data_IF_093061027079
#
_entry.id   IF_093061027079
#
_cell.length_a   1.000
_cell.length_b   1.000
_cell.length_c   1.000
_cell.angle_alpha   90.00
_cell.angle_beta   90.00
_cell.angle_gamma   90.00
#
_symmetry.space_group_name_H-M   'P 1'
#
loop_
_entity.id
_entity.type
_entity.pdbx_description
1 polymer ?
#
# COMPACT_ATOMS: atom_id res chain seq x y z
N UNK A 1 13.45 24.83 18.68
CA UNK A 1 14.50 23.99 17.63
C UNK A 1 14.50 22.24 18.04
N UNK A 2 13.52 21.78 17.15
CA UNK A 2 13.25 19.98 17.26
C UNK A 2 14.98 19.66 16.74
N UNK A 3 16.28 19.71 17.70
CA UNK A 3 17.69 19.26 17.10
C UNK A 3 17.34 17.86 16.98
N UNK A 4 17.74 17.23 16.41
CA UNK A 4 18.02 15.83 16.67
C UNK A 4 19.58 15.69 18.09
N UNK A 5 19.45 15.22 18.78
CA UNK A 5 20.73 14.45 19.74
C UNK A 5 20.87 12.91 19.41
N UNK A 6 19.73 12.18 19.39
CA UNK A 6 20.68 10.88 18.94
C UNK A 6 19.67 10.54 18.19
N UNK A 7 20.02 9.40 17.68
CA UNK A 7 19.36 8.05 16.33
C UNK A 7 19.51 6.93 17.01
N UNK A 8 19.11 6.11 17.06
CA UNK A 8 18.72 4.50 17.29
C UNK A 8 18.56 3.75 16.41
N UNK A 9 18.61 2.27 15.91
CA UNK A 9 18.11 1.76 15.29
C UNK A 9 18.02 0.71 16.10
N UNK A 10 17.28 -0.64 15.97
CA UNK A 10 17.21 -2.07 16.25
C UNK A 10 16.75 -3.15 15.30
N UNK A 11 16.76 -3.81 15.15
CA UNK A 11 16.26 -4.96 14.58
C UNK A 11 14.92 -5.53 15.45
N UNK A 12 13.67 -5.45 15.02
CA UNK A 12 12.48 -6.08 15.37
C UNK A 12 11.83 -7.28 14.16
N UNK A 13 10.61 -7.76 14.61
CA UNK A 13 10.14 -8.86 13.90
C UNK A 13 8.90 -8.45 13.30
N UNK A 14 8.47 -8.64 11.70
CA UNK A 14 7.50 -7.90 11.33
C UNK A 14 6.31 -9.16 11.45
N UNK A 15 5.11 -8.87 10.98
CA UNK A 15 4.00 -9.51 10.93
C UNK A 15 4.08 -11.06 10.57
N UNK A 16 5.30 -11.40 9.52
CA UNK A 16 5.24 -12.66 9.27
C UNK A 16 6.54 -13.04 10.33
N UNK A 17 7.24 -12.36 11.51
CA UNK A 17 8.32 -13.16 12.08
C UNK A 17 9.15 -13.13 11.63
N UNK A 18 9.22 -12.16 10.29
CA UNK A 18 10.83 -12.10 9.84
C UNK A 18 11.67 -10.72 10.12
N UNK A 19 12.58 -10.49 10.22
CA UNK A 19 13.45 -8.79 10.97
C UNK A 19 12.86 -8.09 9.98
N UNK A 20 12.88 -6.86 11.05
CA UNK A 20 12.91 -5.65 10.06
C UNK A 20 12.96 -4.30 10.89
N UNK A 21 13.34 -3.33 10.39
CA UNK A 21 14.25 -2.13 11.24
C UNK A 21 13.38 -1.24 11.88
N UNK A 22 13.08 -0.99 13.34
CA UNK A 22 12.90 0.39 13.83
C UNK A 22 13.51 1.29 14.40
N UNK A 23 13.44 2.68 13.53
CA UNK A 23 14.57 3.80 13.98
C UNK A 23 13.96 4.35 15.27
N UNK A 24 14.34 5.17 16.20
CA UNK A 24 14.52 5.70 17.51
C UNK A 24 15.20 6.72 17.15
N UNK A 25 14.42 8.55 17.28
CA UNK A 25 14.98 9.53 17.40
C UNK A 25 14.40 10.22 18.46
N UNK A 26 15.33 10.63 19.09
CA UNK A 26 15.67 11.74 20.39
C UNK A 26 16.00 13.52 19.82
N UNK A 27 15.56 14.31 20.48
CA UNK A 27 15.75 15.51 20.77
C UNK A 27 15.83 16.43 21.78
N UNK A 28 16.92 17.23 21.67
CA UNK A 28 17.02 18.31 22.36
C UNK A 28 16.12 18.37 23.62
N UNK A 29 15.06 18.24 23.14
CA UNK A 29 13.64 18.70 23.94
C UNK A 29 12.99 17.92 25.11
N UNK A 30 13.89 16.69 24.63
CA UNK A 30 13.43 15.40 25.27
C UNK A 30 12.25 14.56 24.05
N UNK A 31 12.10 15.06 23.51
CA UNK A 31 10.88 13.91 22.84
C UNK A 31 11.56 13.08 22.18
N UNK A 32 10.96 12.01 22.47
CA UNK A 32 11.13 10.30 21.81
C UNK A 32 10.39 10.17 20.71
N UNK A 33 10.69 9.71 19.45
CA UNK A 33 10.00 8.91 18.19
C UNK A 33 10.36 7.96 17.66
N UNK A 34 9.12 6.53 17.78
CA UNK A 34 9.86 5.15 16.62
C UNK A 34 9.10 5.50 15.51
N UNK A 35 10.09 4.83 14.37
CA UNK A 35 8.88 4.11 13.46
C UNK A 35 9.58 2.89 12.92
N UNK A 36 8.83 2.16 12.46
CA UNK A 36 9.02 0.97 11.70
C UNK A 36 8.65 0.78 10.61
N UNK A 37 9.73 0.15 10.02
CA UNK A 37 9.32 -0.31 8.24
C UNK A 37 8.93 -1.45 7.99
N UNK A 38 8.07 -0.91 7.29
CA UNK A 38 7.12 -2.44 6.43
C UNK A 38 8.51 -3.23 5.44
N UNK A 39 7.84 -4.33 5.40
CA UNK A 39 8.61 -5.44 4.06
C UNK A 39 8.10 -6.24 3.00
N UNK A 40 7.83 -6.02 1.85
CA UNK A 40 7.55 -6.88 1.03
C UNK A 40 7.68 -8.58 0.99
N UNK A 41 6.78 -9.13 0.66
CA UNK A 41 7.00 -10.81 0.41
C UNK A 41 7.32 -10.74 -1.18
N UNK A 42 6.50 -10.12 -2.34
CA UNK A 42 6.54 -9.37 -3.47
C UNK A 42 7.37 -8.48 -3.96
N UNK A 43 8.61 -8.26 -4.72
CA UNK A 43 9.33 -7.03 -4.80
C UNK A 43 9.64 -6.83 -6.56
N UNK A 44 8.52 -5.43 -7.17
CA UNK A 44 8.87 -5.38 -8.04
C UNK A 44 10.52 -4.87 -8.37
N UNK A 45 10.94 -5.21 -9.58
CA UNK A 45 12.02 -5.56 -10.34
C UNK A 45 13.31 -3.98 -9.83
N UNK A 46 12.65 -3.15 -9.72
CA UNK A 46 12.60 -1.37 -9.87
C UNK A 46 12.38 -0.71 -8.61
N UNK A 47 12.43 -2.08 -7.32
CA UNK A 47 12.08 -1.15 -6.33
C UNK A 47 13.18 -1.09 -5.21
N UNK A 48 13.36 -0.03 -4.63
CA UNK A 48 14.54 0.76 -3.68
C UNK A 48 15.21 -0.90 -2.96
N UNK A 49 16.29 -1.09 -2.54
CA UNK A 49 17.09 -2.26 -2.27
C UNK A 49 16.50 -2.25 -0.44
N UNK A 50 15.69 -3.12 0.13
CA UNK A 50 16.11 -3.55 1.31
C UNK A 50 16.93 -4.60 1.70
N UNK A 51 18.40 -3.22 2.72
CA UNK A 51 19.13 -4.51 2.55
C UNK A 51 19.30 -5.61 4.04
N UNK A 52 19.18 -6.75 3.09
CA UNK A 52 19.40 -7.67 4.37
C UNK A 52 20.75 -8.21 3.93
N UNK A 53 21.15 -8.92 5.35
CA UNK A 53 22.24 -9.24 5.88
C UNK A 53 23.21 -10.85 5.31
N UNK A 54 21.69 -11.49 4.60
CA UNK A 54 22.36 -12.74 3.54
C UNK A 54 22.87 -14.13 4.54
N UNK A 55 22.89 -13.93 5.95
CA UNK A 55 23.93 -14.77 6.68
C UNK A 55 22.56 -15.90 7.09
N UNK A 56 22.72 -17.39 6.35
CA UNK A 56 21.67 -18.21 6.39
C UNK A 56 21.66 -19.25 7.83
N UNK A 57 22.47 -18.25 8.96
CA UNK A 57 22.78 -19.00 10.02
C UNK A 57 21.77 -18.40 10.84
N UNK A 58 21.50 -16.92 10.48
CA UNK A 58 20.73 -16.02 10.97
C UNK A 58 19.40 -15.79 10.30
N UNK A 59 18.00 -16.29 10.75
CA UNK A 59 17.07 -15.82 10.41
C UNK A 59 16.67 -16.33 8.51
N UNK A 60 17.85 -17.54 8.42
CA UNK A 60 17.75 -17.95 6.88
C UNK A 60 18.30 -16.94 6.04
N UNK A 61 19.05 -16.18 6.13
CA UNK A 61 19.79 -14.77 5.62
C UNK A 61 18.59 -13.60 5.55
N UNK A 62 17.84 -12.95 6.07
CA UNK A 62 16.43 -12.34 6.41
C UNK A 62 17.05 -11.07 7.25
N UNK A 63 17.79 -11.29 8.17
CA UNK A 63 18.61 -10.79 9.27
C UNK A 63 18.69 -8.99 8.89
N UNK A 64 18.85 -8.17 9.58
CA UNK A 64 18.58 -6.20 8.96
C UNK A 64 19.78 -5.66 10.00
N UNK A 65 20.66 -6.79 10.41
CA UNK A 65 21.68 -5.68 10.96
C UNK A 65 22.58 -5.04 10.50
N UNK A 66 22.87 -5.31 9.24
CA UNK A 66 24.12 -4.30 8.41
C UNK A 66 23.12 -3.05 8.08
N UNK A 67 21.75 -2.74 7.84
CA UNK A 67 20.94 -2.16 7.59
C UNK A 67 21.20 -1.03 9.39
N UNK A 68 21.03 -1.60 10.52
CA UNK A 68 21.03 -1.29 11.81
C UNK A 68 22.26 -0.83 11.70
N UNK A 69 23.30 -1.41 11.41
CA UNK A 69 24.68 -0.46 11.35
C UNK A 69 24.74 0.52 10.77
N UNK A 70 24.02 0.76 9.65
CA UNK A 70 24.92 1.79 8.84
C UNK A 70 23.35 2.99 9.23
N UNK A 71 22.77 2.69 10.18
CA UNK A 71 21.51 3.66 10.80
C UNK A 71 22.29 4.36 12.03
N UNK A 72 22.93 3.58 12.67
CA UNK A 72 23.60 3.60 14.16
C UNK A 72 24.91 4.62 13.60
N UNK A 73 26.02 4.27 12.96
CA UNK A 73 27.47 4.29 12.35
C UNK A 73 27.56 5.49 11.72
N UNK A 74 26.65 5.57 10.61
CA UNK A 74 26.71 6.36 9.51
C UNK A 74 25.29 7.62 9.79
N UNK A 75 24.39 6.81 9.41
CA UNK A 75 23.24 7.74 9.09
C UNK A 75 23.00 9.05 10.32
N UNK A 76 22.87 8.13 11.57
CA UNK A 76 22.76 9.03 12.79
C UNK A 76 23.65 10.17 12.86
N UNK A 77 25.05 9.89 13.33
CA UNK A 77 26.04 11.12 13.18
C UNK A 77 26.30 11.45 12.18
N UNK A 78 25.75 11.80 10.95
CA UNK A 78 25.76 12.46 10.05
C UNK A 78 24.75 13.53 10.15
N UNK A 79 23.58 13.54 10.64
CA UNK A 79 22.04 14.35 11.22
C UNK A 79 21.90 14.30 12.38
N UNK A 80 23.18 14.05 13.43
CA UNK A 80 23.07 15.13 14.40
C UNK A 80 23.12 16.19 14.91
N UNK A 81 22.49 17.17 15.46
CA UNK A 81 22.41 18.62 15.10
C UNK A 81 22.02 19.60 14.25
N UNK A 82 20.93 18.37 13.01
CA UNK A 82 19.88 19.10 12.58
C UNK A 82 18.40 19.38 12.83
N UNK A 83 17.85 20.28 12.78
CA UNK A 83 16.35 20.60 12.94
C UNK A 83 15.89 19.74 12.43
N UNK A 84 14.67 18.82 13.29
CA UNK A 84 13.99 17.26 12.53
C UNK A 84 13.14 17.89 11.97
N UNK A 85 12.37 19.16 11.35
CA UNK A 85 11.61 20.19 10.66
C UNK A 85 12.18 20.02 9.20
N UNK A 86 13.67 20.24 9.26
CA UNK A 86 14.39 20.09 8.05
C UNK A 86 14.19 19.00 6.85
N UNK A 87 13.01 18.09 6.61
CA UNK A 87 12.71 16.78 6.38
C UNK A 87 13.38 16.56 4.95
N UNK A 88 13.40 17.74 4.05
CA UNK A 88 13.75 17.74 2.88
C UNK A 88 15.41 17.55 3.27
N UNK A 89 15.69 18.25 3.77
CA UNK A 89 17.57 18.45 3.72
C UNK A 89 18.07 17.37 4.66
N UNK A 90 17.37 16.43 5.08
CA UNK A 90 17.79 15.30 5.98
C UNK A 90 17.97 14.77 4.96
N UNK A 91 16.49 14.01 4.12
CA UNK A 91 16.10 13.17 3.49
C UNK A 91 17.49 12.91 1.80
N UNK A 92 17.50 14.07 1.73
CA UNK A 92 18.46 14.63 0.38
C UNK A 92 19.94 14.08 1.31
N UNK A 93 20.31 14.34 2.31
CA UNK A 93 21.99 13.90 3.01
C UNK A 93 21.58 12.66 3.11
N UNK A 94 20.88 11.69 3.46
CA UNK A 94 21.13 10.62 3.05
C UNK A 94 20.93 9.97 1.82
N UNK A 95 20.64 10.18 0.93
CA UNK A 95 20.61 9.90 -0.57
C UNK A 95 21.40 10.47 -0.85
N UNK A 96 22.43 11.51 -0.59
CA UNK A 96 23.96 11.49 -0.82
C UNK A 96 24.90 10.78 -0.12
N UNK A 97 24.15 10.61 1.19
CA UNK A 97 25.27 9.75 2.24
C UNK A 97 25.36 7.69 1.35
N UNK A 98 24.36 7.59 0.87
CA UNK A 98 24.06 6.67 0.66
C UNK A 98 25.12 6.79 -0.81
N UNK A 99 24.76 7.42 -2.27
CA UNK A 99 25.01 7.74 -3.35
C UNK A 99 24.74 6.65 -4.37
N UNK A 100 23.92 5.82 -4.32
CA UNK A 100 23.44 5.05 -5.97
C UNK A 100 21.99 5.37 -5.82
N UNK A 101 21.29 5.25 -7.10
CA UNK A 101 20.09 4.76 -7.52
C UNK A 101 19.24 4.71 -6.91
N UNK A 102 19.40 3.03 -6.08
CA UNK A 102 18.37 2.76 -5.45
C UNK A 102 18.42 1.77 -4.31
N UNK A 103 19.80 3.18 -3.60
CA UNK A 103 19.85 2.93 -2.28
C UNK A 103 20.66 1.53 -1.50
N UNK A 104 21.62 1.06 -2.25
CA UNK A 104 22.03 -0.09 -2.72
C UNK A 104 23.10 -0.23 -0.98
N UNK A 105 23.95 0.82 -0.95
CA UNK A 105 24.90 1.01 0.37
C UNK A 105 24.43 0.90 1.53
N UNK A 106 23.40 1.78 1.88
CA UNK A 106 22.67 1.90 3.33
C UNK A 106 21.57 1.16 3.69
N UNK A 107 20.73 0.70 2.70
CA UNK A 107 19.24 -0.23 2.44
C UNK A 107 18.49 1.11 2.32
N UNK A 108 17.42 0.94 1.42
CA UNK A 108 16.14 1.64 1.62
C UNK A 108 15.23 1.54 2.92
N UNK A 109 15.50 0.60 3.91
CA UNK A 109 14.62 0.43 4.83
C UNK A 109 15.64 0.95 6.17
N UNK A 110 16.96 1.28 6.25
CA UNK A 110 17.83 1.96 6.98
C UNK A 110 17.35 3.65 6.61
N UNK A 111 17.50 4.42 5.28
CA UNK A 111 16.96 5.52 5.01
C UNK A 111 15.44 5.55 5.52
N UNK A 112 14.33 4.72 4.86
CA UNK A 112 13.12 5.21 5.53
C UNK A 112 12.91 5.17 7.17
N UNK A 113 13.40 4.25 7.80
CA UNK A 113 13.63 3.86 9.29
C UNK A 113 13.56 5.77 9.90
N UNK A 114 14.60 6.10 9.09
CA UNK A 114 15.35 7.51 9.89
C UNK A 114 14.36 8.38 8.99
N UNK A 115 13.65 8.52 7.94
CA UNK A 115 12.85 9.43 7.33
C UNK A 115 11.81 9.52 8.08
N UNK A 116 11.06 8.56 8.39
CA UNK A 116 9.50 8.28 9.50
C UNK A 116 9.91 8.71 10.33
N UNK A 117 10.39 8.50 11.34
CA UNK A 117 11.14 8.62 12.62
C UNK A 117 11.18 10.05 13.15
N UNK A 118 12.50 11.02 12.06
CA UNK A 118 12.58 12.15 11.87
C UNK A 118 11.14 13.17 12.25
N UNK A 119 10.42 12.72 10.91
CA UNK A 119 9.07 13.17 10.67
C UNK A 119 7.60 13.24 12.02
N UNK A 120 7.73 12.34 12.62
CA UNK A 120 7.34 11.94 13.72
C UNK A 120 8.36 12.53 14.87
N UNK A 121 8.80 12.88 15.29
CA UNK A 121 9.66 13.30 16.62
C UNK A 121 9.62 14.99 16.08
N UNK A 122 9.77 15.21 14.94
CA UNK A 122 9.41 16.74 14.47
C UNK A 122 8.02 17.30 14.81
N UNK A 123 6.51 16.08 14.36
CA UNK A 123 5.29 16.17 14.85
C UNK A 123 4.64 16.13 16.02
N UNK A 124 5.93 15.17 17.03
CA UNK A 124 5.41 15.50 18.67
C UNK A 124 6.26 16.61 19.39
N UNK A 125 7.50 17.64 18.97
CA UNK A 125 7.89 18.41 19.38
C UNK A 125 7.44 19.61 19.30
N UNK A 126 6.30 19.80 17.99
CA UNK A 126 5.60 20.36 17.74
C UNK A 126 4.27 20.71 18.19
N UNK A 127 3.62 19.57 18.88
CA UNK A 127 2.51 19.18 19.43
C UNK A 127 1.63 19.28 18.66
N UNK A 128 2.30 18.93 17.56
CA UNK A 128 0.77 18.50 16.24
C UNK A 128 0.78 17.07 15.84
N UNK A 129 -0.71 16.52 15.61
CA UNK A 129 -1.06 15.41 14.82
C UNK A 129 0.29 15.22 13.99
N UNK A 130 0.40 13.93 13.44
CA UNK A 130 1.58 13.58 12.67
C UNK A 130 0.78 13.60 11.49
N UNK A 131 -0.30 13.44 10.64
CA UNK A 131 -1.41 13.78 9.88
C UNK A 131 -1.32 15.74 9.33
N UNK A 132 -1.41 16.14 10.45
CA UNK A 132 -1.25 17.61 10.13
C UNK A 132 -0.05 18.35 10.04
N UNK A 133 0.99 17.79 10.72
CA UNK A 133 2.24 18.28 10.53
C UNK A 133 3.11 17.62 9.20
N UNK A 134 2.45 16.65 8.63
CA UNK A 134 2.95 15.88 7.35
C UNK A 134 2.18 17.39 6.00
N UNK A 135 0.50 16.83 5.98
CA UNK A 135 -0.16 17.76 5.40
C UNK A 135 -0.82 18.96 5.53
N UNK A 136 -0.56 20.13 6.42
CA UNK A 136 -0.93 20.88 6.86
C UNK A 136 -1.84 21.00 7.29
N UNK A 137 -3.12 22.48 7.46
CA UNK A 137 -4.31 22.75 7.53
C UNK A 137 -5.42 22.07 6.96
N UNK A 138 -5.10 21.62 5.43
CA UNK A 138 -5.96 20.83 4.41
C UNK A 138 -5.89 19.66 4.79
N UNK A 139 -4.66 18.67 5.41
CA UNK A 139 -5.14 17.28 5.40
C UNK A 139 -6.41 17.24 6.41
N UNK A 140 -7.21 16.66 5.57
CA UNK A 140 -9.30 16.36 6.31
C UNK A 140 -9.76 15.63 5.83
N UNK A 141 -9.45 14.83 4.40
CA UNK A 141 -9.86 13.70 3.66
C UNK A 141 -9.49 12.28 3.93
N UNK A 142 -10.53 11.27 4.90
CA UNK A 142 -10.53 10.04 5.39
C UNK A 142 -10.49 9.58 4.29
N UNK A 143 -9.78 8.53 3.89
CA UNK A 143 -9.05 7.47 2.64
C UNK A 143 -10.31 6.50 2.48
N UNK A 144 -10.91 6.16 1.36
CA UNK A 144 -11.92 4.96 1.46
C UNK A 144 -10.77 3.73 1.19
N UNK A 145 -11.20 2.64 2.13
CA UNK A 145 -10.43 1.56 2.02
C UNK A 145 -10.40 0.83 1.06
N UNK A 146 -9.34 0.57 0.28
CA UNK A 146 -9.53 -0.97 -0.56
C UNK A 146 -9.32 -2.31 0.60
N UNK A 147 -10.49 -2.70 1.07
CA UNK A 147 -10.34 -4.01 2.25
C UNK A 147 -10.27 -5.45 1.34
N UNK A 148 -8.74 -5.48 1.29
CA UNK A 148 -8.46 -6.79 0.77
C UNK A 148 -9.30 -7.81 1.58
N UNK A 149 -10.55 -8.90 1.65
CA UNK A 149 -10.95 -9.49 1.98
C UNK A 149 -10.53 -11.17 1.59
N UNK A 150 -10.28 -11.13 0.46
CA UNK A 150 -10.05 -13.16 -0.17
C UNK A 150 -9.15 -12.70 -1.11
N UNK A 151 -8.02 -14.01 -1.03
CA UNK A 151 -6.86 -13.26 -1.17
C UNK A 151 -6.64 -14.84 -2.51
N UNK A 152 -5.46 -14.57 -3.04
CA UNK A 152 -5.04 -15.63 -3.99
C UNK A 152 -3.63 -15.35 -3.91
N UNK A 153 -3.15 -16.10 -5.58
CA UNK A 153 -1.71 -16.08 -6.22
C UNK A 153 -0.80 -16.25 -4.49
N UNK A 154 0.51 -15.21 -4.90
CA UNK A 154 1.35 -15.18 -3.92
C UNK A 154 0.99 -14.81 -2.42
N UNK A 155 0.22 -14.71 -2.27
CA UNK A 155 -0.67 -13.82 -0.88
C UNK A 155 -1.35 -15.26 -0.07
N UNK A 156 -1.62 -16.15 -0.90
CA UNK A 156 -2.51 -17.68 0.17
C UNK A 156 -1.94 -19.03 -0.57
N UNK A 157 -1.75 -20.08 -0.54
CA UNK A 157 -1.86 -21.44 -0.60
C UNK A 157 -2.94 -21.55 -0.67
N UNK A 158 -3.33 -21.31 -2.27
CA UNK A 158 -4.85 -21.88 -2.93
C UNK A 158 -4.80 -21.81 -4.52
N UNK A 159 -5.68 -21.57 -5.27
CA UNK A 159 -5.74 -22.23 -6.32
C UNK A 159 -6.35 -21.36 -7.14
N UNK A 160 -6.36 -19.85 -6.66
CA UNK A 160 -6.96 -18.65 -7.04
C UNK A 160 -5.75 -17.80 -7.75
N UNK A 161 -6.09 -17.60 -9.22
CA UNK A 161 -4.69 -16.92 -9.54
C UNK A 161 -4.49 -15.37 -9.31
N UNK A 162 -5.63 -14.98 -8.92
CA UNK A 162 -5.57 -12.86 -8.99
C UNK A 162 -4.97 -13.22 -7.52
N UNK A 163 -3.92 -11.99 -7.09
CA UNK A 163 -3.71 -12.15 -6.28
C UNK A 163 -4.52 -11.77 -4.63
N UNK A 164 -5.19 -10.37 -5.03
CA UNK A 164 -6.33 -9.79 -3.87
C UNK A 164 -7.73 -9.23 -4.77
N UNK A 165 -8.71 -9.66 -3.90
CA UNK A 165 -9.96 -9.25 -3.86
C UNK A 165 -10.56 -8.03 -3.02
N UNK A 166 -10.52 -7.05 -3.47
CA UNK A 166 -11.13 -6.12 -1.94
C UNK A 166 -12.35 -5.39 -2.72
N UNK A 167 -13.11 -5.15 -1.50
CA UNK A 167 -14.41 -4.01 -1.60
C UNK A 167 -13.81 -2.88 -0.88
N UNK A 168 -14.52 -1.77 -1.53
CA UNK A 168 -14.32 0.00 -1.48
C UNK A 168 -15.57 0.22 -1.04
N UNK A 169 -16.03 0.40 0.14
CA UNK A 169 -17.77 1.28 0.55
C UNK A 169 -17.67 2.05 0.30
N UNK A 170 -17.99 3.08 -0.92
CA UNK A 170 -17.82 4.21 -1.23
C UNK A 170 -19.00 4.88 -1.45
N UNK A 171 -20.66 4.17 -0.83
CA UNK A 171 -21.77 4.75 -0.30
C UNK A 171 -21.71 4.80 1.10
N UNK A 172 -21.00 4.99 1.47
CA UNK A 172 -20.89 5.34 3.36
C UNK A 172 -20.47 6.83 2.86
N UNK A 173 -20.97 7.26 4.26
CA UNK A 173 -20.75 8.88 4.35
C UNK A 173 -19.75 9.18 5.78
N UNK A 174 -19.16 8.85 6.28
CA UNK A 174 -18.22 8.68 7.61
C UNK A 174 -17.35 7.38 7.26
N UNK A 175 -15.94 7.65 7.34
CA UNK A 175 -15.19 6.24 7.85
C UNK A 175 -15.35 5.27 7.80
N UNK A 176 -15.96 6.16 9.81
CA UNK A 176 -16.69 5.15 11.15
C UNK A 176 -17.74 4.23 10.60
N UNK A 177 -18.61 4.50 9.47
CA UNK A 177 -19.61 3.76 8.91
C UNK A 177 -18.87 3.16 8.11
N UNK A 178 -17.93 3.72 6.91
CA UNK A 178 -17.18 2.70 5.88
C UNK A 178 -16.38 1.31 6.70
N UNK A 179 -16.20 1.54 8.07
CA UNK A 179 -15.27 0.45 8.64
C UNK A 179 -16.32 -0.65 8.96
N UNK A 180 -17.53 -0.08 9.49
CA UNK A 180 -18.01 -0.78 10.46
C UNK A 180 -19.19 -1.62 8.82
N UNK A 181 -19.40 -1.38 8.09
CA UNK A 181 -19.84 -1.97 6.71
C UNK A 181 -18.98 -3.13 6.66
N UNK A 182 -17.64 -2.61 6.47
CA UNK A 182 -16.70 -3.53 5.71
C UNK A 182 -16.97 -4.96 6.95
N UNK A 183 -16.82 -4.24 7.73
CA UNK A 183 -16.32 -5.06 9.27
C UNK A 183 -17.68 -6.29 8.94
N UNK A 184 -18.75 -5.84 8.55
CA UNK A 184 -19.77 -6.42 8.28
C UNK A 184 -19.95 -7.39 7.33
N UNK A 185 -19.33 -6.94 6.39
CA UNK A 185 -19.85 -7.63 5.22
C UNK A 185 -18.53 -8.79 5.43
N UNK A 186 -17.47 -8.79 6.12
CA UNK A 186 -16.13 -9.79 5.97
C UNK A 186 -16.62 -10.53 6.98
N UNK A 187 -17.36 -10.47 8.09
CA UNK A 187 -17.97 -11.20 8.98
C UNK A 187 -19.06 -12.42 7.79
N UNK A 188 -19.96 -11.56 7.12
CA UNK A 188 -20.84 -12.42 6.40
C UNK A 188 -19.84 -13.34 5.29
N UNK A 189 -18.85 -12.64 4.84
CA UNK A 189 -18.16 -13.56 3.90
C UNK A 189 -17.62 -15.32 4.82
N UNK A 190 -17.34 -14.83 5.92
CA UNK A 190 -16.64 -16.01 6.61
C UNK A 190 -18.09 -16.53 6.90
N UNK A 191 -18.92 -16.41 7.28
CA UNK A 191 -20.47 -17.31 7.02
C UNK A 191 -20.76 -18.02 5.51
N UNK A 192 -20.71 -17.09 4.81
CA UNK A 192 -20.83 -18.09 3.20
C UNK A 192 -20.22 -18.89 2.93
N UNK A 193 -18.75 -18.64 3.42
CA UNK A 193 -17.69 -19.69 2.70
C UNK A 193 -17.77 -20.87 3.97
N UNK A 194 -18.10 -20.92 4.89
CA UNK A 194 -18.91 -21.69 5.70
C UNK A 194 -19.84 -22.33 5.33
N UNK A 195 -20.66 -22.43 5.24
CA UNK A 195 -21.87 -22.83 4.56
C UNK A 195 -21.92 -23.18 3.41
N UNK A 196 -20.80 -23.15 2.20
CA UNK A 196 -20.33 -23.43 1.11
C UNK A 196 -19.42 -24.68 1.67
N UNK A 197 -18.52 -24.99 2.43
CA UNK A 197 -17.63 -26.12 3.34
C UNK A 197 -16.21 -25.90 2.75
N UNK A 198 -15.78 -24.36 2.43
CA UNK A 198 -14.46 -23.80 1.97
C UNK A 198 -13.93 -23.16 3.38
N UNK A 199 -12.91 -22.96 3.26
CA UNK A 199 -11.84 -22.24 4.34
C UNK A 199 -11.99 -21.11 4.71
N UNK A 200 -12.19 -21.15 6.01
CA UNK A 200 -12.14 -19.58 6.79
C UNK A 200 -10.73 -18.90 6.98
N UNK A 201 -9.81 -20.05 6.98
CA UNK A 201 -8.62 -19.68 7.43
C UNK A 201 -8.48 -18.05 6.46
N UNK A 202 -6.86 -17.52 6.95
CA UNK A 202 -6.78 -16.04 6.88
C UNK A 202 -4.99 -16.39 6.05
N UNK A 203 -4.98 -15.25 4.90
CA UNK A 203 -3.76 -14.97 4.01
C UNK A 203 -2.89 -14.15 5.15
N UNK A 204 -1.63 -13.72 4.34
CA UNK A 204 -1.00 -12.66 4.94
C UNK A 204 -1.54 -11.29 5.44
N UNK A 205 -2.63 -10.86 4.60
CA UNK A 205 -3.40 -9.93 4.74
C UNK A 205 -4.58 -9.76 5.51
N UNK A 206 -4.40 -10.88 6.04
CA UNK A 206 -6.20 -11.28 7.02
C UNK A 206 -7.22 -11.62 5.73
N UNK A 207 -7.18 -11.20 4.43
CA UNK A 207 -8.12 -12.31 3.43
C UNK A 207 -8.57 -13.45 3.55
N UNK A 208 -9.77 -14.08 3.60
CA UNK A 208 -10.27 -15.44 3.77
C UNK A 208 -8.93 -16.11 2.54
N UNK A 209 -8.90 -17.28 2.15
CA UNK A 209 -7.79 -17.82 1.02
C UNK A 209 -8.47 -19.65 1.06
N UNK A 210 -9.65 -19.64 0.78
CA UNK A 210 -10.15 -20.50 0.74
C UNK A 210 -9.77 -21.22 -0.84
N UNK A 211 -10.21 -22.33 -1.71
CA UNK A 211 -10.08 -22.82 -2.53
C UNK A 211 -10.93 -22.97 -3.79
N UNK A 212 -11.04 -22.15 -4.94
CA UNK A 212 -12.10 -21.45 -5.55
C UNK A 212 -11.89 -22.73 -6.98
N UNK A 213 -13.33 -22.37 -7.46
CA UNK A 213 -13.12 -22.87 -8.92
C UNK A 213 -13.05 -22.36 -10.17
N UNK A 214 -12.84 -21.08 -9.43
CA UNK A 214 -12.21 -19.98 -10.48
C UNK A 214 -11.70 -18.46 -10.19
N UNK A 215 -11.16 -17.38 -10.62
CA UNK A 215 -11.14 -16.01 -9.81
C UNK A 215 -12.38 -15.69 -10.40
N UNK A 216 -13.31 -15.54 -11.28
CA UNK A 216 -14.48 -15.37 -11.23
C UNK A 216 -15.87 -15.57 -9.65
N UNK A 217 -15.55 -16.85 -9.36
CA UNK A 217 -16.03 -17.62 -7.89
C UNK A 217 -16.16 -16.67 -7.01
N UNK A 218 -14.60 -16.61 -6.44
CA UNK A 218 -13.97 -15.29 -5.64
C UNK A 218 -14.76 -13.87 -5.83
N UNK A 219 -15.15 -13.74 -6.45
CA UNK A 219 -15.96 -12.53 -6.64
C UNK A 219 -17.98 -12.39 -6.62
N UNK A 220 -17.75 -13.72 -7.13
CA UNK A 220 -19.42 -14.00 -6.93
C UNK A 220 -19.83 -14.67 -5.20
N UNK A 221 -18.84 -15.12 -4.48
CA UNK A 221 -18.83 -15.40 -3.21
C UNK A 221 -18.73 -14.31 -2.45
N UNK A 222 -18.02 -13.23 -2.82
CA UNK A 222 -17.55 -11.76 -2.63
C UNK A 222 -19.42 -11.06 -2.79
N UNK A 223 -19.55 -10.55 -3.80
CA UNK A 223 -21.01 -10.32 -3.96
C UNK A 223 -21.97 -10.67 -3.27
N UNK A 224 -22.34 -12.12 -2.92
CA UNK A 224 -23.01 -13.12 -2.12
C UNK A 224 -23.05 -12.08 -0.59
N UNK A 225 -21.65 -12.28 -0.58
CA UNK A 225 -21.64 -11.97 0.89
C UNK A 225 -21.83 -10.16 1.34
N UNK A 226 -21.89 -9.48 0.44
CA UNK A 226 -22.18 -7.57 0.16
C UNK A 226 -23.69 -7.82 0.44
N UNK A 227 -24.51 -8.85 -0.20
CA UNK A 227 -26.27 -8.57 -0.19
C UNK A 227 -26.60 -9.43 0.52
N UNK A 228 -25.76 -10.35 1.09
CA UNK A 228 -26.39 -10.90 2.84
C UNK A 228 -26.34 -10.11 3.88
N UNK A 229 -25.38 -9.24 3.68
CA UNK A 229 -24.82 -8.32 4.92
C UNK A 229 -25.83 -7.25 4.70
N UNK A 230 -26.70 -7.13 3.48
CA UNK A 230 -28.02 -5.73 3.40
C UNK A 230 -27.34 -4.75 2.42
N UNK A 231 -26.92 -4.73 1.93
CA UNK A 231 -25.65 -3.60 1.25
C UNK A 231 -25.78 -3.79 -0.26
N UNK A 232 -26.02 -2.50 -1.30
CA UNK A 232 -25.56 -2.56 -2.65
C UNK A 232 -24.86 -2.41 -3.50
N UNK A 233 -25.03 -3.92 -4.45
CA UNK A 233 -23.69 -3.58 -5.05
C UNK A 233 -23.48 -2.72 -6.07
N UNK A 234 -22.22 -1.98 -6.65
CA UNK A 234 -22.40 -0.92 -7.53
C UNK A 234 -22.68 0.97 -6.41
N UNK A 235 -23.79 0.46 -5.38
CA UNK A 235 -23.95 2.24 -4.92
C UNK A 235 -23.28 1.87 -3.15
N UNK A 236 -23.36 1.03 -2.77
CA UNK A 236 -22.82 1.17 -1.35
C UNK A 236 -20.99 0.51 -1.48
N UNK A 237 -20.97 -0.62 -2.46
CA UNK A 237 -19.81 -1.50 -2.52
C UNK A 237 -19.64 -1.68 -3.81
N UNK A 238 -18.10 -1.03 -4.31
CA UNK A 238 -17.81 -1.56 -5.49
C UNK A 238 -16.50 -2.42 -5.10
N UNK A 239 -16.09 -3.12 -6.13
CA UNK A 239 -15.12 -4.23 -6.12
C UNK A 239 -13.40 -3.66 -6.56
N UNK A 240 -12.32 -3.97 -6.23
CA UNK A 240 -10.99 -3.88 -7.02
C UNK A 240 -10.59 -5.26 -6.49
N UNK A 241 -9.60 -5.19 -7.59
CA UNK A 241 -8.52 -6.79 -8.14
C UNK A 241 -7.13 -6.10 -8.16
N UNK A 242 -6.39 -6.73 -7.47
CA UNK A 242 -5.10 -6.55 -7.08
C UNK A 242 -4.23 -7.73 -7.94
N UNK A 243 -3.97 -8.03 -9.29
CA UNK A 243 -3.68 -9.11 -9.94
C UNK A 243 -2.11 -9.80 -9.87
N UNK A 244 -1.55 -8.81 -9.41
CA UNK A 244 0.29 -8.69 -9.41
C UNK A 244 0.31 -9.54 -10.56
N UNK A 245 0.21 -9.22 -11.79
CA UNK A 245 0.45 -10.10 -13.24
C UNK A 245 1.75 -9.86 -13.43
N UNK A 246 2.75 -9.82 -13.07
CA UNK A 246 4.29 -9.64 -13.07
C UNK A 246 4.58 -11.51 -12.43
N UNK A 247 3.78 -11.60 -11.62
CA UNK A 247 4.07 -13.28 -10.99
C UNK A 247 3.50 -14.15 -11.89
N UNK A 248 2.28 -13.96 -12.84
CA UNK A 248 2.17 -15.07 -13.95
C UNK A 248 2.51 -14.88 -14.62
N UNK A 249 3.18 -13.96 -15.30
CA UNK A 249 4.28 -13.32 -16.63
C UNK A 249 5.07 -14.28 -16.93
N UNK A 250 5.28 -15.15 -18.12
CA UNK A 250 6.19 -16.02 -18.50
C UNK A 250 5.96 -15.91 -19.78
N UNK A 251 7.32 -16.28 -20.48
CA UNK A 251 7.69 -16.22 -21.74
C UNK A 251 6.92 -15.39 -22.47
N UNK A 252 6.43 -14.34 -22.36
CA UNK A 252 5.59 -13.14 -23.29
C UNK A 252 4.09 -13.59 -23.17
N UNK A 253 3.50 -14.25 -21.86
CA UNK A 253 2.35 -14.42 -21.79
C UNK A 253 2.13 -15.12 -19.89
N UNK A 254 0.44 -14.66 -20.15
CA UNK A 254 -0.05 -14.30 -18.50
C UNK A 254 -0.23 -15.84 -18.26
N UNK A 255 0.02 -16.33 -17.27
CA UNK A 255 -0.52 -18.26 -16.94
C UNK A 255 -1.42 -18.12 -16.02
N UNK A 256 -2.49 -18.55 -16.39
CA UNK A 256 -3.97 -18.50 -15.20
C UNK A 256 -3.68 -20.23 -14.57
N UNK A 257 -3.03 -20.67 -13.92
CA UNK A 257 -2.65 -22.08 -13.92
C UNK A 257 -4.02 -22.74 -12.91
N UNK A 258 -4.43 -21.82 -12.09
CA UNK A 258 -5.86 -22.31 -11.48
C UNK A 258 -6.55 -22.15 -12.09
N UNK A 259 -6.96 -21.59 -13.27
CA UNK A 259 -8.66 -22.13 -14.74
C UNK A 259 -7.43 -22.63 -15.59
N UNK A 260 -6.07 -22.92 -16.05
CA UNK A 260 -5.57 -23.60 -16.85
C UNK A 260 -5.46 -22.76 -18.83
N UNK A 261 -5.52 -21.66 -18.29
CA UNK A 261 -5.38 -20.69 -19.22
C UNK A 261 -3.96 -19.86 -19.31
N UNK A 262 -3.72 -19.60 -20.59
CA UNK A 262 -2.47 -19.10 -20.89
C UNK A 262 -2.70 -18.04 -21.87
N UNK A 263 -2.62 -16.57 -21.73
CA UNK A 263 -3.43 -15.97 -22.35
C UNK A 263 -2.39 -14.80 -23.06
N UNK A 264 -2.49 -14.11 -23.97
CA UNK A 264 -1.53 -12.99 -23.94
C UNK A 264 -2.30 -11.55 -23.37
N UNK A 265 -1.40 -10.70 -23.50
CA UNK A 265 -1.93 -9.32 -22.86
C UNK A 265 -3.21 -9.07 -23.55
N UNK A 266 -3.19 -8.60 -24.89
CA UNK A 266 -4.79 -8.66 -25.59
C UNK A 266 -5.99 -9.27 -24.90
N UNK A 267 -6.27 -11.00 -24.70
CA UNK A 267 -6.48 -11.83 -24.04
C UNK A 267 -6.99 -11.08 -22.97
N UNK A 268 -5.97 -11.24 -21.56
CA UNK A 268 -5.72 -10.94 -20.32
C UNK A 268 -6.58 -9.55 -20.73
N UNK A 269 -7.04 -8.24 -21.15
CA UNK A 269 -7.74 -7.11 -21.74
C UNK A 269 -9.20 -7.83 -21.59
N UNK A 270 -9.04 -8.77 -22.48
CA UNK A 270 -10.58 -9.23 -22.58
C UNK A 270 -11.35 -9.97 -21.83
N UNK A 271 -10.17 -11.00 -20.88
CA UNK A 271 -10.78 -11.04 -19.36
C UNK A 271 -11.03 -10.13 -18.68
N UNK A 272 -10.26 -8.74 -18.53
CA UNK A 272 -11.07 -8.01 -17.59
C UNK A 272 -12.15 -6.97 -17.98
N UNK A 273 -12.26 -6.78 -19.27
CA UNK A 273 -13.56 -6.11 -19.92
C UNK A 273 -14.58 -7.02 -19.65
N UNK A 274 -14.26 -8.78 -19.06
CA UNK A 274 -15.98 -9.57 -19.10
C UNK A 274 -15.90 -9.40 -18.09
N UNK A 275 -15.37 -9.51 -17.06
CA UNK A 275 -15.16 -9.19 -15.29
C UNK A 275 -15.74 -7.83 -15.18
N UNK A 276 -15.37 -6.73 -15.87
CA UNK A 276 -16.22 -5.21 -15.11
C UNK A 276 -17.31 -5.27 -15.90
N UNK A 277 -17.89 -5.82 -17.02
CA UNK A 277 -19.27 -5.68 -17.49
C UNK A 277 -20.03 -6.70 -16.77
N UNK A 278 -19.44 -7.49 -16.02
CA UNK A 278 -20.61 -8.42 -14.96
C UNK A 278 -20.58 -7.83 -13.65
N UNK A 279 -19.53 -7.41 -13.15
CA UNK A 279 -19.38 -7.07 -11.51
C UNK A 279 -19.01 -5.67 -11.47
N UNK A 280 -19.14 -4.95 -10.51
CA UNK A 280 -18.99 -3.37 -10.32
C UNK A 280 -17.39 -3.15 -9.83
N UNK A 281 -16.61 -3.68 -10.61
CA UNK A 281 -15.29 -3.30 -10.74
C UNK A 281 -15.04 -1.52 -10.67
N UNK A 282 -14.21 -1.59 -10.04
CA UNK A 282 -13.76 0.20 -10.39
C UNK A 282 -12.26 0.52 -10.48
N UNK A 283 -11.71 -0.76 -10.17
CA UNK A 283 -10.24 -0.47 -10.14
C UNK A 283 -9.24 -1.74 -9.84
N UNK A 284 -8.65 -1.77 -10.86
CA UNK A 284 -7.68 -2.95 -11.42
C UNK A 284 -5.89 -2.53 -10.75
N UNK A 285 -5.45 -3.44 -10.14
CA UNK A 285 -4.12 -3.20 -9.88
C UNK A 285 -3.05 -3.57 -10.57
N UNK A 286 -1.63 -3.19 -11.24
CA UNK A 286 -1.12 -4.32 -11.54
C UNK A 286 -1.91 -5.65 -12.87
N UNK A 287 -2.71 -5.22 -13.47
CA UNK A 287 -3.19 -5.75 -14.37
C UNK A 287 -2.34 -6.39 -15.28
N UNK A 288 -1.18 -6.25 -16.10
CA UNK A 288 -0.31 -6.33 -16.84
C UNK A 288 1.28 -6.48 -16.21
N UNK A 289 1.97 -6.95 -16.68
CA UNK A 289 3.84 -7.13 -16.32
C UNK A 289 4.21 -5.78 -15.58
N UNK A 290 5.03 -5.42 -15.35
CA UNK A 290 5.74 -4.43 -15.07
C UNK A 290 6.23 -3.93 -16.07
N UNK A 291 6.92 -4.56 -17.07
CA UNK A 291 7.80 -4.17 -18.54
C UNK A 291 6.49 -4.28 -19.63
N UNK A 292 5.57 -4.66 -19.27
CA UNK A 292 4.53 -4.78 -20.34
C UNK A 292 4.15 -3.61 -20.99
N UNK A 293 4.66 -2.46 -21.49
CA UNK A 293 3.93 -1.02 -21.69
C UNK A 293 3.43 -1.22 -23.24
N UNK A 294 3.42 -1.91 -23.32
CA UNK A 294 2.46 -1.95 -25.02
C UNK A 294 1.30 -2.47 -24.18
N UNK A 295 1.36 -3.51 -23.55
CA UNK A 295 0.06 -4.17 -23.33
C UNK A 295 -0.60 -3.04 -22.24
N UNK A 296 0.08 -2.55 -21.56
CA UNK A 296 -0.49 -1.26 -20.42
C UNK A 296 -1.28 -0.33 -21.27
N UNK A 297 -0.62 -0.27 -22.27
CA UNK A 297 -1.47 0.75 -23.24
C UNK A 297 -2.90 0.41 -23.79
N UNK A 298 -2.96 -0.74 -24.09
CA UNK A 298 -3.85 -1.62 -24.57
C UNK A 298 -5.05 -1.60 -23.63
N UNK A 299 -4.39 -1.54 -22.06
CA UNK A 299 -5.40 -2.24 -21.27
C UNK A 299 -6.13 -0.80 -21.18
N UNK A 300 -5.10 0.62 -21.31
CA UNK A 300 -5.65 1.86 -20.61
C UNK A 300 -6.39 2.58 -21.52
N UNK A 301 -6.60 2.16 -23.41
CA UNK A 301 -7.23 2.51 -23.92
C UNK A 301 -8.73 2.11 -23.92
N UNK A 302 -8.13 0.79 -23.65
CA UNK A 302 -9.51 0.06 -23.50
C UNK A 302 -10.92 0.26 -22.36
N UNK A 303 -10.24 0.60 -21.03
CA UNK A 303 -10.53 0.21 -19.41
C UNK A 303 -10.43 1.26 -18.66
N UNK A 304 -9.22 2.38 -19.25
CA UNK A 304 -9.27 3.72 -18.25
C UNK A 304 -10.19 4.77 -18.25
N UNK A 305 -11.26 4.81 -19.01
CA UNK A 305 -12.04 5.52 -18.75
C UNK A 305 -13.10 5.00 -18.00
N UNK A 306 -13.21 3.93 -17.52
CA UNK A 306 -14.21 3.08 -17.10
C UNK A 306 -13.71 2.57 -15.62
N UNK A 307 -12.33 2.31 -15.34
CA UNK A 307 -11.65 1.56 -14.27
C UNK A 307 -10.42 2.42 -14.05
N UNK A 308 -10.47 2.91 -12.51
CA UNK A 308 -9.02 2.86 -12.43
C UNK A 308 -7.76 2.12 -12.42
N UNK A 309 -6.78 2.35 -13.07
CA UNK A 309 -5.75 1.29 -13.67
C UNK A 309 -4.36 1.80 -12.72
N UNK A 310 -4.04 0.56 -11.82
CA UNK A 310 -3.28 1.41 -10.01
C UNK A 310 -1.91 0.72 -10.71
N UNK A 311 -1.03 1.63 -10.97
CA UNK A 311 0.54 0.93 -11.09
C UNK A 311 1.67 0.43 -9.44
N UNK A 312 1.55 -0.50 -9.38
CA UNK A 312 2.32 -1.01 -8.39
C UNK A 312 3.40 -1.29 -8.79
N UNK A 313 4.24 -2.53 -9.41
CA UNK A 313 4.94 -2.95 -9.65
C UNK A 313 6.03 -1.84 -10.87
N UNK A 314 4.28 -1.80 -12.08
CA UNK A 314 4.73 -0.68 -13.15
C UNK A 314 5.32 0.97 -12.57
N UNK A 315 5.28 1.31 -11.28
CA UNK A 315 5.94 2.20 -11.03
C UNK A 315 6.41 2.76 -9.63
N UNK A 316 6.69 1.27 -8.69
CA UNK A 316 8.05 1.08 -7.59
C UNK A 316 7.01 2.52 -6.73
N UNK A 317 6.48 3.67 -6.83
CA UNK A 317 6.93 4.99 -5.80
C UNK A 317 7.60 5.41 -7.00
N UNK A 318 8.61 5.49 -7.58
CA UNK A 318 9.36 6.19 -8.20
C UNK A 318 9.02 7.04 -9.28
N UNK A 319 9.23 7.83 -9.55
CA UNK A 319 8.67 9.40 -10.51
C UNK A 319 9.38 9.24 -11.47
N UNK A 320 10.66 8.81 -11.43
CA UNK A 320 11.39 8.86 -13.00
C UNK A 320 10.45 7.88 -14.20
N UNK A 321 9.85 6.76 -13.50
CA UNK A 321 8.50 5.68 -13.99
C UNK A 321 7.27 6.08 -14.08
N UNK A 322 6.83 6.35 -13.00
CA UNK A 322 5.73 7.33 -13.21
C UNK A 322 5.74 8.33 -14.03
N UNK A 323 6.58 9.70 -14.36
CA UNK A 323 7.30 10.13 -15.79
C UNK A 323 6.64 9.17 -16.91
N UNK A 324 7.45 8.46 -17.09
CA UNK A 324 7.55 7.19 -18.30
C UNK A 324 6.07 6.84 -18.66
N UNK A 325 5.37 6.37 -17.39
CA UNK A 325 3.81 6.37 -17.35
C UNK A 325 2.82 6.83 -18.54
N UNK A 326 3.06 8.47 -17.55
CA UNK A 326 2.23 9.61 -18.30
C UNK A 326 2.82 10.25 -19.11
N UNK A 327 3.67 10.47 -19.82
CA UNK A 327 4.30 10.42 -21.27
C UNK A 327 3.34 9.54 -22.23
N UNK A 328 3.41 8.09 -21.97
CA UNK A 328 3.06 6.84 -22.81
C UNK A 328 1.52 6.95 -22.75
N UNK A 329 0.92 7.92 -21.64
CA UNK A 329 -0.14 8.23 -21.63
C UNK A 329 -1.05 6.31 -20.86
N UNK A 330 -0.47 5.46 -19.89
CA UNK A 330 -0.37 4.35 -19.36
C UNK A 330 -0.82 4.23 -18.11
N UNK A 331 -1.91 3.21 -17.78
CA UNK A 331 -2.76 3.21 -16.17
C UNK A 331 -3.35 4.74 -16.00
N UNK A 332 -3.86 5.28 -14.71
CA UNK A 332 -4.26 6.57 -14.57
C UNK A 332 -4.08 6.62 -12.93
N UNK A 333 -3.54 5.62 -11.90
CA UNK A 333 -3.30 5.75 -10.70
C UNK A 333 -2.12 5.22 -10.33
N UNK A 334 -1.25 5.92 -9.33
CA UNK A 334 -0.21 4.98 -8.73
C UNK A 334 -0.26 4.08 -7.22
N UNK A 335 -0.19 2.78 -7.08
CA UNK A 335 0.28 3.08 -5.80
C UNK A 335 1.36 3.07 -4.90
N UNK A 336 0.92 3.68 -4.10
CA UNK A 336 2.30 4.23 -3.02
C UNK A 336 2.77 3.42 -1.90
N UNK A 337 3.61 2.97 -1.64
CA UNK A 337 4.21 2.60 -1.00
C UNK A 337 6.05 3.05 -0.54
N UNK A 338 6.32 3.29 0.61
CA UNK A 338 7.17 4.54 1.25
C UNK A 338 8.38 3.59 1.14
N UNK A 339 8.24 2.44 1.30
CA UNK A 339 9.58 1.47 1.54
C UNK A 339 10.30 1.08 -0.50
N UNK A 340 9.77 1.11 -1.30
CA UNK A 340 9.97 0.54 -2.78
C UNK A 340 11.01 2.12 -2.88
N UNK A 341 11.01 2.98 -2.43
CA UNK A 341 11.51 4.50 -2.93
C UNK A 341 12.78 4.46 -1.30
N UNK A 342 12.37 4.58 -0.38
CA UNK A 342 13.31 4.55 0.93
C UNK A 342 13.18 5.77 1.49
N UNK A 343 12.23 7.22 0.88
CA UNK A 343 11.99 8.67 1.85
C UNK A 343 10.79 9.24 1.47
N UNK A 344 10.57 9.86 2.45
CA UNK A 344 9.58 10.38 2.77
C UNK A 344 9.27 11.78 1.48
N UNK A 345 10.30 12.38 1.50
CA UNK A 345 10.47 13.52 0.44
C UNK A 345 10.13 12.34 -1.06
N UNK A 346 10.92 11.55 -1.06
CA UNK A 346 10.40 11.07 -2.76
C UNK A 346 9.15 10.83 -3.27
N UNK A 347 8.95 9.89 -1.59
CA UNK A 347 7.29 9.23 -1.86
C UNK A 347 6.17 10.53 -2.20
N UNK A 348 6.70 11.36 -1.23
CA UNK A 348 5.62 12.66 -1.50
C UNK A 348 5.66 13.37 -3.28
N UNK A 349 6.90 13.67 -3.36
CA UNK A 349 7.05 13.93 -4.91
C UNK A 349 6.76 13.18 -5.84
N UNK A 350 6.58 12.04 -5.71
CA UNK A 350 5.50 10.85 -6.52
C UNK A 350 4.21 11.16 -6.42
N UNK A 351 3.67 11.34 -5.25
CA UNK A 351 2.11 11.50 -5.16
C UNK A 351 1.90 13.04 -5.54
N UNK A 352 2.57 14.09 -5.53
CA UNK A 352 2.61 15.02 -6.36
C UNK A 352 2.31 15.28 -7.47
N UNK A 353 3.67 14.50 -8.62
CA UNK A 353 3.46 14.44 -9.66
C UNK A 353 2.75 13.62 -10.31
N UNK A 354 2.24 12.81 -9.64
CA UNK A 354 0.69 11.51 -10.29
C UNK A 354 -0.91 12.77 -10.02
N UNK A 355 -0.99 13.55 -9.36
CA UNK A 355 -1.96 14.25 -9.12
C UNK A 355 -2.48 15.47 -9.92
N UNK A 356 -0.70 16.23 -10.28
CA UNK A 356 -0.59 17.07 -11.46
C UNK A 356 -1.20 16.55 -12.39
N UNK A 357 -0.63 14.94 -12.41
CA UNK A 357 -1.55 14.42 -14.04
C UNK A 357 -2.39 13.88 -13.76
N UNK A 358 -3.20 13.95 -13.29
CA UNK A 358 -4.57 14.07 -13.18
C UNK A 358 -4.80 12.20 -12.63
N UNK A 359 -3.78 11.80 -12.41
CA UNK A 359 -3.43 10.26 -11.70
C UNK A 359 -4.33 10.36 -10.06
N UNK A 360 -4.75 9.35 -9.88
CA UNK A 360 -5.04 9.50 -8.51
C UNK A 360 -3.90 8.92 -8.02
N UNK A 361 -3.75 8.85 -6.60
CA UNK A 361 -3.04 7.75 -5.77
C UNK A 361 -3.59 6.74 -4.30
N UNK A 362 -2.82 5.92 -4.17
CA UNK A 362 -3.66 4.61 -3.28
C UNK A 362 -2.31 4.67 -2.67
N UNK A 363 -2.73 5.22 -0.71
CA UNK A 363 -1.68 4.42 0.28
C UNK A 363 -1.37 3.51 0.35
N UNK A 364 -0.50 2.52 0.43
CA UNK A 364 -0.30 1.12 0.88
C UNK A 364 0.20 0.59 1.90
N UNK A 365 0.11 -0.42 2.55
CA UNK A 365 1.22 -1.11 3.37
C UNK A 365 1.99 -2.16 2.46
N UNK A 366 2.09 -2.79 3.00
CA UNK A 366 3.47 -4.32 2.34
C UNK A 366 2.55 -5.30 2.90
N UNK A 367 2.90 -6.80 2.39
CA UNK A 367 2.64 -8.12 3.15
C UNK A 367 3.45 -8.19 3.87
N UNK A 368 4.74 -8.03 4.87
CA UNK A 368 5.57 -7.64 5.43
C UNK A 368 4.91 -6.26 6.51
N UNK A 369 3.97 -6.11 7.59
CA UNK A 369 3.55 -5.06 9.00
C UNK A 369 4.18 -5.22 10.17
N UNK A 370 4.15 -3.92 10.52
CA UNK A 370 4.26 -3.94 12.09
C UNK A 370 3.07 -3.29 12.52
N UNK A 371 2.69 -2.79 13.59
CA UNK A 371 1.61 -2.29 14.32
C UNK A 371 2.48 -0.70 14.19
N UNK A 372 3.20 -0.05 13.20
CA UNK A 372 3.28 1.20 12.85
C UNK A 372 1.99 1.42 12.04
N UNK A 373 1.23 2.57 12.40
CA UNK A 373 0.46 3.69 11.61
C UNK A 373 0.76 4.40 10.54
N UNK A 374 1.86 4.44 10.68
CA UNK A 374 2.45 6.20 9.59
C UNK A 374 2.06 6.45 8.49
N UNK A 375 1.74 5.25 7.58
CA UNK A 375 0.67 5.12 6.06
C UNK A 375 -0.72 6.49 6.29
N UNK A 376 -1.42 5.52 7.78
CA UNK A 376 -2.59 6.18 7.50
C UNK A 376 -3.00 7.72 7.91
N UNK A 377 -1.92 7.99 8.81
CA UNK A 377 -1.39 9.38 8.67
C UNK A 377 -1.18 10.13 7.49
N UNK A 378 0.12 9.19 6.53
CA UNK A 378 0.16 9.79 5.03
C UNK A 378 -1.05 10.26 4.28
N UNK A 379 -1.97 9.10 4.34
CA UNK A 379 -2.82 8.55 3.62
C UNK A 379 -3.86 10.41 3.92
N UNK A 380 -4.28 10.31 4.71
CA UNK A 380 -4.89 12.18 5.33
C UNK A 380 -4.04 12.85 5.10
N UNK A 381 -2.60 13.14 5.39
CA UNK A 381 -2.09 14.25 4.90
C UNK A 381 -1.95 14.81 3.67
N UNK A 382 -2.13 13.93 2.70
CA UNK A 382 -2.26 14.39 1.42
C UNK A 382 -3.39 14.25 0.73
N UNK A 383 -3.94 14.06 1.38
CA UNK A 383 -5.99 13.81 1.22
C UNK A 383 -5.91 13.00 -0.07
N UNK A 384 -5.10 11.53 0.23
CA UNK A 384 -5.19 10.44 -1.22
C UNK A 384 -6.27 10.02 -1.66
N UNK A 385 -6.90 10.05 -0.91
CA UNK A 385 -8.38 9.91 -1.34
C UNK A 385 -8.98 8.32 -1.02
N UNK A 386 -7.73 7.34 -0.92
CA UNK A 386 -7.57 5.77 -0.80
C UNK A 386 -6.24 5.49 0.05
N UNK A 387 -6.91 4.38 0.75
CA UNK A 387 -5.89 3.14 1.29
C UNK A 387 -6.15 1.99 1.38
N UNK A 388 -5.37 0.57 1.05
CA UNK A 388 -5.07 -0.35 0.71
C UNK A 388 -4.11 -0.51 1.88
N UNK A 389 -4.72 -1.46 3.01
CA UNK A 389 -4.11 -1.84 4.05
C UNK A 389 -4.61 -3.19 5.03
N UNK A 390 -5.08 -4.27 4.14
CA UNK A 390 -5.59 -5.68 3.79
C UNK A 390 -6.79 -5.33 4.63
N UNK A 391 -7.58 -6.85 5.21
CA UNK A 391 -8.61 -7.12 5.85
C UNK A 391 -8.83 -6.50 7.21
N UNK A 392 -10.15 -6.33 7.70
CA UNK A 392 -10.55 -5.89 9.11
C UNK A 392 -10.28 -7.27 10.33
N UNK A 393 -8.75 -7.44 9.76
CA UNK A 393 -8.67 -8.71 10.73
C UNK A 393 -6.92 -8.85 10.67
N UNK A 394 -6.11 -9.12 12.06
CA UNK A 394 -4.90 -9.34 12.15
C UNK A 394 -4.42 -7.65 12.95
N UNK A 395 -3.53 -8.23 14.13
CA UNK A 395 -3.38 -6.43 14.20
C UNK A 395 -2.75 -5.53 13.47
N UNK A 396 -1.58 -5.56 12.89
CA UNK A 396 -0.71 -5.15 11.98
C UNK A 396 -1.52 -4.61 10.88
N UNK A 397 -2.90 -5.00 10.75
CA UNK A 397 -3.80 -4.17 9.45
C UNK A 397 -4.83 -3.38 10.20
N UNK A 398 -5.48 -3.85 11.43
CA UNK A 398 -6.46 -3.42 11.90
C UNK A 398 -5.86 -1.85 12.92
N UNK A 399 -4.67 -1.89 13.37
CA UNK A 399 -4.18 -0.88 13.83
C UNK A 399 -4.13 0.78 12.97
N UNK A 400 -4.07 0.54 11.35
CA UNK A 400 -4.17 1.68 10.56
C UNK A 400 -5.60 2.46 10.86
N UNK A 401 -6.50 1.29 9.98
CA UNK A 401 -7.69 1.35 10.59
C UNK A 401 -8.21 2.25 11.73
N UNK A 402 -7.75 1.52 12.95
CA UNK A 402 -8.04 2.12 14.29
C UNK A 402 -7.09 3.48 14.05
N UNK A 403 -6.28 4.18 13.90
CA UNK A 403 -5.52 4.95 13.47
C UNK A 403 -6.96 6.16 12.98
N UNK A 404 -7.01 5.84 11.36
CA UNK A 404 -7.92 6.75 10.88
C UNK A 404 -8.70 6.84 11.53
N UNK A 405 -9.74 6.02 12.86
CA UNK A 405 -10.77 6.40 12.96
C UNK A 405 -10.56 7.52 14.51
N UNK A 406 -9.14 7.26 14.71
CA UNK A 406 -8.63 8.53 15.67
C UNK A 406 -8.55 9.98 14.89
N UNK A 407 -8.07 10.01 13.45
CA UNK A 407 -7.90 10.90 13.09
C UNK A 407 -9.32 11.65 12.19
N UNK A 408 -10.07 10.57 12.04
CA UNK A 408 -11.58 11.12 12.42
C UNK A 408 -12.28 11.67 13.85
N UNK A 409 -12.15 11.47 14.32
CA UNK A 409 -12.43 11.88 15.57
C UNK A 409 -11.94 13.61 16.04
N UNK A 410 -10.40 13.28 15.79
CA UNK A 410 -9.50 14.53 15.91
C UNK A 410 -9.73 15.89 15.21
N UNK A 411 -10.39 15.29 13.76
CA UNK A 411 -11.24 15.99 12.66
C UNK A 411 -12.02 16.97 13.09
N UNK A 412 -12.83 15.98 13.52
CA UNK A 412 -14.93 16.04 13.97
C UNK A 412 -15.71 16.62 12.89
N UNK A 413 -16.01 17.76 13.08
CA UNK A 413 -16.99 18.35 12.01
C UNK A 413 -16.25 18.71 10.31
N UNK A 414 -14.96 18.50 10.83
CA UNK A 414 -14.19 19.03 9.36
C UNK A 414 -13.82 17.69 8.09
N UNK A 415 -13.90 16.28 9.12
CA UNK A 415 -13.51 15.61 7.73
C UNK A 415 -14.20 14.80 7.20
N UNK A 416 -14.27 15.03 6.41
CA UNK A 416 -14.14 15.03 5.00
C UNK A 416 -14.56 12.86 4.56
N UNK A 417 -15.19 12.48 3.87
CA UNK A 417 -15.28 10.64 3.43
C UNK A 417 -15.84 11.43 2.29
N UNK A 418 -15.42 11.16 1.19
CA UNK A 418 -16.23 11.21 -0.03
C UNK A 418 -16.27 10.34 -1.36
N UNK A 419 -16.34 9.28 -0.49
CA UNK A 419 -16.96 7.95 -1.53
C UNK A 419 -16.76 7.81 -2.61
N UNK A 420 -17.22 7.56 -3.60
CA UNK A 420 -16.99 7.59 -5.05
C UNK A 420 -16.62 8.55 -5.77
N UNK A 421 -16.29 9.83 -5.21
CA UNK A 421 -15.77 11.11 -5.99
C UNK A 421 -14.28 11.00 -5.88
N UNK A 422 -14.04 9.99 -5.15
CA UNK A 422 -12.22 10.17 -4.98
C UNK A 422 -11.48 9.25 -5.84
N UNK A 423 -12.45 8.65 -7.11
CA UNK A 423 -12.00 8.53 -8.55
C UNK A 423 -12.43 9.36 -9.76
N UNK A 424 -11.81 10.70 -8.86
CA UNK A 424 -11.75 11.67 -9.85
C UNK A 424 -11.04 11.58 -11.64
N UNK A 425 -10.35 10.48 -11.35
CA UNK A 425 -9.47 10.13 -12.49
C UNK A 425 -10.47 9.13 -13.75
N UNK A 426 -11.40 9.02 -13.75
CA UNK A 426 -12.56 8.05 -14.35
C UNK A 426 -13.31 9.49 -14.62
N UNK A 427 -13.76 9.71 -16.02
CA UNK A 427 -14.68 10.56 -16.69
C UNK A 427 -16.17 10.08 -16.21
N UNK A 428 -16.91 10.47 -15.61
CA UNK A 428 -18.23 10.38 -15.78
C UNK A 428 -19.48 10.78 -16.82
#
# INVERSE_FOLDING_TARGET
MAVIEQVVAREILDSRGNPTVEVEVCLEDGTIATAAVPSGASTGMFEAVELRDGDKKRYGGKGVLQAVDNVNAKIGPAIIGYDATEQVAIDNLMLKLDGTDNKTNLGANAILGVSMAVARAAAESLDLPLFLYLGGFNAKELPVPMMNILNGGAHADNNVDLQEFMIMPVGAKTFSDALRSCAEVYHTLKSVLHDKGLSTAVGDEGGFAPNLASNEEALEVICEAIKRAGYELGTDFKLALDVASSEIYKDGKYHLEGEGKVLSASEMVDFYEYLVDKYPIVSIEDGLAEEDWDGWKVLTERLGKRVQLVGDDLFVTNTKRLEKGIDLGVANSILVKVNQIGTLTEAFDAMETAKRAGYTCVVSHRSGETEDTFIADIAVAVNAGQIKTGAPARSERVAKYNQLLRIEEMLYETAQYKGDAVFYNLKK
#
